data_IF_489889145894
#
_entry.id   IF_489889145894
#
_cell.length_a   1.000
_cell.length_b   1.000
_cell.length_c   1.000
_cell.angle_alpha   90.00
_cell.angle_beta   90.00
_cell.angle_gamma   90.00
#
_symmetry.space_group_name_H-M   'P 1'
#
loop_
_entity.id
_entity.type
_entity.pdbx_description
1 polymer ?
#
# COMPACT_ATOMS: atom_id res chain seq x y z
N UNK A 1 2.54 17.76 -1.19
CA UNK A 1 1.87 16.87 0.53
C UNK A 1 1.27 16.23 -0.46
N UNK A 2 1.17 14.82 -0.12
CA UNK A 2 0.34 13.47 -0.49
C UNK A 2 -1.26 14.12 -0.35
N UNK A 3 -1.73 13.84 -1.38
CA UNK A 3 -3.46 14.05 -1.77
C UNK A 3 -3.75 12.72 -0.69
N UNK A 4 -4.36 13.53 0.41
CA UNK A 4 -5.23 12.36 1.33
C UNK A 4 -7.17 13.33 1.30
N UNK A 5 -7.70 12.24 1.33
CA UNK A 5 -9.23 12.87 1.90
C UNK A 5 -9.78 12.16 2.47
N UNK A 6 -9.76 12.81 3.66
CA UNK A 6 -9.85 12.18 5.03
C UNK A 6 -11.96 12.71 5.10
N UNK A 7 -12.53 11.52 5.11
CA UNK A 7 -14.19 11.13 5.28
C UNK A 7 -14.19 10.93 6.96
N UNK A 8 -15.11 11.65 7.42
CA UNK A 8 -15.41 12.48 8.67
C UNK A 8 -17.07 12.76 8.82
N UNK A 9 -17.39 12.08 10.23
CA UNK A 9 -18.92 12.12 10.04
C UNK A 9 -19.10 11.45 11.35
N UNK A 10 -20.51 11.67 11.71
CA UNK A 10 -21.36 10.67 13.36
C UNK A 10 -21.18 9.49 12.30
N UNK A 11 -21.61 8.52 13.05
CA UNK A 11 -21.92 6.73 12.70
C UNK A 11 -23.03 6.70 11.68
N UNK A 12 -23.24 5.78 11.39
CA UNK A 12 -24.25 5.43 10.16
C UNK A 12 -24.27 6.60 9.19
N UNK A 13 -23.61 7.68 8.84
CA UNK A 13 -23.94 8.28 7.33
C UNK A 13 -23.83 8.32 6.30
N UNK A 14 -22.87 6.81 6.19
CA UNK A 14 -22.48 6.44 5.00
C UNK A 14 -20.89 5.98 4.71
N UNK A 15 -20.40 6.55 5.48
CA UNK A 15 -18.91 7.08 5.68
C UNK A 15 -18.21 5.61 4.50
N UNK A 16 -18.37 4.51 5.23
CA UNK A 16 -17.56 3.54 4.59
C UNK A 16 -18.54 2.67 3.42
N UNK A 17 -19.51 3.49 2.59
CA UNK A 17 -19.91 3.39 1.45
C UNK A 17 -19.63 3.99 0.59
N UNK A 18 -19.21 5.22 1.37
CA UNK A 18 -18.25 6.12 0.44
C UNK A 18 -17.03 5.72 0.06
N UNK A 19 -16.14 5.85 0.91
CA UNK A 19 -15.19 5.27 1.13
C UNK A 19 -15.12 3.76 -0.14
N UNK A 20 -15.51 2.91 0.01
CA UNK A 20 -15.44 1.58 -0.69
C UNK A 20 -15.89 2.01 -2.01
N UNK A 21 -17.09 3.04 -2.44
CA UNK A 21 -17.13 2.91 -3.70
C UNK A 21 -16.12 4.19 -4.65
N UNK A 22 -15.18 5.02 -3.70
CA UNK A 22 -13.98 6.05 -4.36
C UNK A 22 -13.26 4.89 -4.29
N UNK A 23 -12.73 3.66 -3.64
CA UNK A 23 -11.30 2.86 -3.64
C UNK A 23 -11.66 1.83 -4.71
N UNK A 24 -13.09 1.76 -5.45
CA UNK A 24 -13.19 0.75 -6.21
C UNK A 24 -13.41 -0.65 -5.57
N UNK A 25 -13.49 -0.86 -4.24
CA UNK A 25 -13.18 -2.38 -3.65
C UNK A 25 -14.48 -2.95 -3.46
N UNK A 26 -15.08 -3.71 -3.58
CA UNK A 26 -16.09 -4.76 -3.32
C UNK A 26 -16.43 -4.89 -2.38
N UNK A 27 -15.56 -5.14 -1.42
CA UNK A 27 -15.41 -5.63 0.15
C UNK A 27 -14.59 -4.65 0.94
N UNK A 28 -15.01 -3.83 2.06
CA UNK A 28 -13.88 -3.51 2.86
C UNK A 28 -12.99 -4.64 3.34
N UNK A 29 -11.71 -5.06 2.85
CA UNK A 29 -10.91 -5.74 3.55
C UNK A 29 -10.33 -5.05 4.69
N UNK A 30 -10.91 -5.73 5.80
CA UNK A 30 -10.53 -5.50 7.03
C UNK A 30 -9.33 -5.95 7.30
N UNK A 31 -8.66 -4.79 7.20
CA UNK A 31 -7.34 -5.09 7.57
C UNK A 31 -7.14 -4.76 9.11
N UNK A 32 -7.49 -5.83 10.08
CA UNK A 32 -7.06 -5.87 11.24
C UNK A 32 -5.59 -6.14 11.42
N UNK A 33 -4.63 -4.80 11.13
CA UNK A 33 -3.81 -4.84 11.85
C UNK A 33 -3.41 -5.10 13.19
N UNK A 34 -3.07 -6.43 14.23
CA UNK A 34 -2.91 -6.69 15.50
C UNK A 34 -1.98 -5.58 15.89
N UNK A 35 -2.53 -4.27 16.61
CA UNK A 35 -1.52 -3.61 17.34
C UNK A 35 -1.93 -2.23 17.23
N UNK A 36 -3.22 -2.03 16.60
CA UNK A 36 -3.37 -0.55 16.58
C UNK A 36 -5.58 -1.14 16.18
N UNK A 37 -5.87 -1.44 17.31
CA UNK A 37 -7.26 -0.93 17.55
C UNK A 37 -7.66 0.22 17.53
N UNK A 38 -7.88 0.62 16.37
CA UNK A 38 -8.14 2.20 16.07
C UNK A 38 -9.13 2.18 14.43
N UNK A 39 -9.79 1.38 14.49
CA UNK A 39 -11.04 1.11 13.25
C UNK A 39 -10.58 2.98 11.80
N UNK A 40 -9.87 2.42 11.31
CA UNK A 40 -9.19 3.41 9.76
C UNK A 40 -8.83 2.34 8.84
N UNK A 41 -9.64 3.01 7.68
CA UNK A 41 -9.66 2.36 6.26
C UNK A 41 -8.99 2.87 5.44
N UNK A 42 -7.59 3.09 4.97
CA UNK A 42 -6.97 3.65 3.52
C UNK A 42 -6.82 2.94 2.91
N UNK A 43 -7.10 4.00 1.83
CA UNK A 43 -7.11 3.11 0.20
C UNK A 43 -6.80 3.71 -0.88
N UNK A 44 -6.51 3.49 -2.07
CA UNK A 44 -5.86 4.48 -3.28
C UNK A 44 -7.18 4.73 -3.85
N UNK A 45 -7.48 5.98 -4.71
CA UNK A 45 -8.80 6.48 -5.41
C UNK A 45 -7.67 7.50 -7.01
N UNK A 46 -8.25 7.04 -7.63
CA UNK A 46 -7.89 8.33 -9.02
C UNK A 46 -9.19 8.95 -9.69
N UNK A 47 -8.85 9.88 -9.68
CA UNK A 47 -9.92 11.02 -10.42
C UNK A 47 -9.64 12.04 -11.35
N UNK A 48 -10.16 11.99 -12.71
CA UNK A 48 -9.25 12.61 -13.78
C UNK A 48 -7.50 12.94 -13.40
N UNK A 49 -6.85 11.64 -13.49
CA UNK A 49 -5.57 11.64 -13.91
C UNK A 49 -4.74 11.99 -12.25
N UNK A 50 -5.54 12.31 -11.74
CA UNK A 50 -5.38 12.81 -9.69
C UNK A 50 -5.33 11.49 -8.73
N UNK A 51 -4.18 10.88 -8.33
CA UNK A 51 -4.18 9.56 -7.11
C UNK A 51 -3.91 10.84 -6.28
N UNK A 52 -5.15 10.01 -5.02
CA UNK A 52 -5.20 10.12 -3.80
C UNK A 52 -5.63 8.91 -2.83
N UNK A 53 -5.05 8.89 -1.47
CA UNK A 53 -5.31 8.39 -0.34
C UNK A 53 -6.71 8.87 0.34
N UNK A 54 -7.96 7.79 0.12
CA UNK A 54 -9.24 7.79 1.36
C UNK A 54 -8.92 7.69 2.52
N UNK A 55 -9.21 8.10 3.61
CA UNK A 55 -9.36 7.51 4.71
C UNK A 55 -10.79 7.31 5.44
N UNK A 56 -11.03 6.42 5.56
CA UNK A 56 -12.37 6.30 6.46
C UNK A 56 -12.00 6.45 7.74
N UNK A 57 -12.68 7.39 8.61
CA UNK A 57 -12.11 7.27 10.53
C UNK A 57 -13.35 6.24 11.01
N UNK A 58 -13.60 5.66 10.44
CA UNK A 58 -14.83 4.63 11.33
C UNK A 58 -14.50 3.55 11.96
N UNK A 59 -14.85 3.32 13.00
CA UNK A 59 -15.88 2.34 13.87
C UNK A 59 -15.35 2.32 15.33
N UNK A 60 -16.04 2.01 16.40
CA UNK A 60 -16.64 2.13 17.62
C UNK A 60 -15.68 2.11 18.98
N UNK A 61 -16.10 2.91 19.85
CA UNK A 61 -15.42 2.99 21.13
C UNK A 61 -16.45 2.53 21.48
N UNK A 62 -16.52 1.29 22.33
CA UNK A 62 -17.75 0.93 23.45
C UNK A 62 -17.29 1.29 24.63
N UNK A 63 -18.47 2.06 25.04
CA UNK A 63 -18.84 3.11 26.19
C UNK A 63 -19.80 3.81 26.18
N UNK A 64 -20.30 4.80 27.53
CA UNK A 64 -20.96 5.73 27.97
C UNK A 64 -20.86 6.75 26.47
N UNK A 65 -21.73 7.84 26.63
CA UNK A 65 -22.18 8.75 25.73
C UNK A 65 -20.52 9.77 25.70
N UNK A 66 -20.78 10.10 27.05
CA UNK A 66 -19.45 10.90 27.10
C UNK A 66 -18.13 10.43 26.88
N UNK A 67 -17.92 8.96 26.51
CA UNK A 67 -16.83 8.50 26.27
C UNK A 67 -16.71 8.54 24.71
N UNK A 68 -17.63 8.58 24.15
CA UNK A 68 -18.18 8.39 22.43
C UNK A 68 -18.00 9.87 22.19
N UNK A 69 -18.04 10.69 22.49
CA UNK A 69 -17.91 12.45 22.12
C UNK A 69 -16.49 12.36 22.16
N UNK A 70 -15.83 12.58 23.18
CA UNK A 70 -14.35 12.37 23.50
C UNK A 70 -13.55 11.56 22.43
N UNK A 71 -14.22 10.73 22.02
CA UNK A 71 -13.22 9.82 20.92
C UNK A 71 -13.25 10.01 19.54
N UNK A 72 -14.83 10.66 19.25
CA UNK A 72 -15.22 10.78 17.60
C UNK A 72 -14.34 12.36 17.77
N UNK A 73 -14.61 12.89 18.48
CA UNK A 73 -13.37 14.63 18.61
C UNK A 73 -11.92 14.14 18.48
N UNK A 74 -11.46 13.14 18.79
CA UNK A 74 -10.02 12.49 18.60
C UNK A 74 -10.03 12.34 17.28
N UNK A 75 -10.53 11.26 17.00
CA UNK A 75 -10.67 10.82 15.27
C UNK A 75 -10.63 12.19 14.63
N UNK A 76 -11.78 12.76 15.04
CA UNK A 76 -11.97 14.24 13.50
C UNK A 76 -10.56 15.36 13.70
N UNK A 77 -9.98 15.15 14.93
CA UNK A 77 -8.70 15.93 15.16
C UNK A 77 -7.46 15.52 14.13
N UNK A 78 -7.34 14.09 14.52
CA UNK A 78 -6.18 13.59 13.91
C UNK A 78 -6.55 13.66 12.41
N UNK A 79 -7.86 13.17 11.72
CA UNK A 79 -8.48 13.11 10.32
C UNK A 79 -8.23 14.96 9.89
N UNK A 80 -8.11 15.81 10.79
CA UNK A 80 -7.96 17.54 10.42
C UNK A 80 -6.87 17.33 10.13
N UNK A 81 -5.17 16.71 10.86
CA UNK A 81 -4.20 16.82 10.76
C UNK A 81 -3.33 16.03 9.38
N UNK A 82 -3.89 14.87 9.32
CA UNK A 82 -3.77 14.14 8.36
C UNK A 82 -3.61 14.70 6.61
N UNK A 83 -5.02 15.48 6.73
CA UNK A 83 -5.77 15.09 5.60
C UNK A 83 -5.28 16.89 4.65
N UNK A 84 -5.57 16.06 3.17
CA UNK A 84 -5.53 17.86 2.36
C UNK A 84 -6.48 18.00 2.16
N UNK A 85 -7.44 17.54 1.79
CA UNK A 85 -9.19 17.62 2.27
C UNK A 85 -10.03 16.83 2.74
N UNK A 86 -11.25 17.61 3.64
CA UNK A 86 -12.07 16.93 4.17
C UNK A 86 -13.55 16.89 3.99
N UNK A 87 -13.55 15.44 3.45
CA UNK A 87 -15.28 15.16 3.36
C UNK A 87 -15.80 15.12 4.68
N UNK A 88 -16.94 15.76 5.69
CA UNK A 88 -17.89 15.98 6.21
C UNK A 88 -19.06 15.56 6.16
N UNK A 89 -19.15 14.12 5.91
CA UNK A 89 -20.29 13.33 5.69
C UNK A 89 -21.52 13.18 6.80
N UNK A 90 -22.74 14.04 6.21
CA UNK A 90 -23.87 14.37 7.08
C UNK A 90 -25.04 13.14 6.21
N UNK A 91 -26.48 12.80 7.22
CA UNK A 91 -27.58 12.20 6.32
C UNK A 91 -28.83 12.69 6.20
N UNK A 92 -28.95 13.08 5.23
CA UNK A 92 -30.22 13.92 4.44
C UNK A 92 -31.57 13.71 5.63
N UNK A 93 -31.78 12.17 5.94
CA UNK A 93 -32.75 11.57 6.17
C UNK A 93 -33.43 12.07 7.50
N UNK A 94 -32.19 11.65 8.29
CA UNK A 94 -32.18 12.38 9.77
C UNK A 94 -32.13 14.25 10.04
N UNK A 95 -31.31 14.54 9.22
CA UNK A 95 -30.81 15.82 9.79
C UNK A 95 -29.85 16.73 10.14
N UNK A 96 -30.02 17.67 11.03
CA UNK A 96 -28.09 18.10 11.62
C UNK A 96 -28.82 17.23 13.19
N UNK A 97 -27.45 16.72 13.95
CA UNK A 97 -27.76 16.42 15.29
C UNK A 97 -26.54 17.36 16.08
N UNK A 98 -26.56 16.86 17.31
CA UNK A 98 -25.63 17.54 18.29
C UNK A 98 -24.54 17.22 17.79
N UNK A 99 -24.02 15.80 17.67
CA UNK A 99 -22.84 15.45 17.26
C UNK A 99 -22.20 16.27 15.71
N UNK A 100 -23.51 16.10 15.30
CA UNK A 100 -22.33 16.90 13.79
C UNK A 100 -22.49 18.36 14.16
N UNK A 101 -23.03 19.00 14.70
CA UNK A 101 -22.79 20.15 15.00
C UNK A 101 -21.64 20.31 15.69
N UNK A 102 -21.01 19.79 16.95
CA UNK A 102 -20.10 19.42 17.07
C UNK A 102 -18.86 19.44 16.75
N UNK A 103 -18.78 18.17 15.80
CA UNK A 103 -17.71 18.15 14.63
C UNK A 103 -17.77 19.29 13.71
N UNK A 104 -18.73 19.79 12.69
CA UNK A 104 -18.92 21.35 12.49
C UNK A 104 -17.83 22.37 13.33
N UNK A 105 -18.57 22.39 14.36
CA UNK A 105 -17.29 23.44 15.35
C UNK A 105 -15.94 22.98 15.15
N UNK A 106 -15.79 22.01 14.98
CA UNK A 106 -14.09 21.48 15.27
C UNK A 106 -13.65 21.78 13.71
N UNK A 107 -14.45 21.51 12.71
CA UNK A 107 -13.85 21.67 11.54
C UNK A 107 -13.42 23.36 11.01
N UNK A 108 -14.98 23.78 11.59
CA UNK A 108 -14.66 25.50 11.20
C UNK A 108 -13.33 26.15 11.97
N UNK A 109 -12.73 25.56 12.60
CA UNK A 109 -11.15 25.85 12.81
C UNK A 109 -10.19 25.63 12.52
N UNK A 110 -10.82 24.64 11.61
CA UNK A 110 -9.29 24.03 10.42
C UNK A 110 -9.21 25.03 9.81
N UNK A 111 -7.53 24.77 9.16
CA UNK A 111 -7.79 25.94 7.86
C UNK A 111 -7.51 25.31 6.54
N UNK A 112 -8.31 23.84 6.56
CA UNK A 112 -7.64 23.13 5.41
C UNK A 112 -9.08 22.94 4.65
N UNK A 113 -9.77 22.84 3.31
CA UNK A 113 -10.43 22.97 2.40
C UNK A 113 -11.41 21.41 3.25
N UNK A 114 -12.77 21.94 3.51
CA UNK A 114 -13.59 21.07 4.27
C UNK A 114 -14.87 21.17 3.33
N UNK A 115 -15.42 20.06 2.84
CA UNK A 115 -16.57 20.09 2.10
C UNK A 115 -17.68 19.32 2.97
N UNK A 116 -18.90 19.97 2.93
CA UNK A 116 -20.10 19.27 3.49
C UNK A 116 -20.86 18.34 2.79
N UNK A 117 -20.87 17.07 2.88
CA UNK A 117 -21.67 16.05 1.75
C UNK A 117 -22.55 15.08 2.30
N UNK A 118 -23.81 15.90 2.13
CA UNK A 118 -25.03 15.54 2.30
C UNK A 118 -25.72 14.06 1.46
N UNK A 119 -25.50 13.11 2.24
CA UNK A 119 -25.49 11.95 1.61
C UNK A 119 -26.57 11.13 1.62
N UNK A 120 -27.26 10.33 0.77
CA UNK A 120 -28.35 9.54 0.79
C UNK A 120 -29.84 10.50 0.50
N UNK A 121 -29.10 11.10 -0.77
CA UNK A 121 -30.11 12.25 -1.94
C UNK A 121 -30.59 10.95 -2.86
N UNK A 122 -31.11 10.53 -2.69
CA UNK A 122 -31.79 9.53 -3.74
C UNK A 122 -33.00 10.01 -4.65
N UNK A 123 -33.74 11.23 -4.62
CA UNK A 123 -34.68 11.73 -5.32
C UNK A 123 -34.92 13.15 -4.87
N UNK A 124 -35.33 13.71 -5.75
CA UNK A 124 -35.37 15.37 -6.44
C UNK A 124 -36.04 16.32 -4.65
N UNK A 125 -36.55 15.57 -3.94
CA UNK A 125 -37.37 16.18 -2.60
C UNK A 125 -36.47 16.00 -1.41
N UNK A 126 -35.56 15.30 -1.26
CA UNK A 126 -34.36 15.16 -0.67
C UNK A 126 -33.24 16.45 -0.88
N UNK A 127 -32.94 16.77 -2.31
CA UNK A 127 -32.17 17.94 -2.86
C UNK A 127 -32.63 19.12 -1.77
N UNK A 128 -33.72 19.16 -1.41
CA UNK A 128 -34.17 20.49 -0.70
C UNK A 128 -34.11 20.56 0.51
N UNK A 129 -34.13 19.19 1.22
CA UNK A 129 -33.51 18.91 2.49
C UNK A 129 -32.33 19.20 2.97
N UNK A 130 -31.18 19.25 2.09
CA UNK A 130 -30.18 19.20 3.03
C UNK A 130 -29.72 20.92 2.46
N UNK A 131 -30.67 21.68 2.13
CA UNK A 131 -30.61 23.30 2.53
C UNK A 131 -30.23 23.49 4.03
N UNK A 132 -30.91 22.67 4.93
CA UNK A 132 -30.38 22.55 6.26
C UNK A 132 -29.23 22.73 6.77
N UNK A 133 -28.57 21.85 5.81
CA UNK A 133 -26.95 22.00 6.23
C UNK A 133 -25.99 23.19 5.90
N UNK A 134 -26.36 24.22 5.55
CA UNK A 134 -26.14 25.56 5.03
C UNK A 134 -25.82 25.88 6.52
N UNK A 135 -26.48 25.71 7.77
CA UNK A 135 -26.37 26.01 9.22
C UNK A 135 -24.91 25.75 9.41
N UNK A 136 -24.15 24.90 9.31
CA UNK A 136 -22.89 24.43 9.37
C UNK A 136 -21.21 25.60 9.52
N UNK A 137 -22.03 26.38 8.17
CA UNK A 137 -21.42 27.51 7.18
C UNK A 137 -20.31 27.35 7.27
N UNK A 138 -20.08 26.03 6.96
CA UNK A 138 -18.47 25.37 6.15
C UNK A 138 -18.55 25.41 4.91
N UNK A 139 -19.17 26.47 3.86
CA UNK A 139 -19.56 26.64 2.92
C UNK A 139 -20.58 25.47 1.64
N UNK A 140 -20.13 24.93 0.73
CA UNK A 140 -20.82 24.10 -0.47
C UNK A 140 -21.38 23.19 0.01
N UNK A 141 -22.81 22.99 0.01
CA UNK A 141 -22.96 21.55 0.17
C UNK A 141 -23.00 20.42 -0.87
N UNK A 142 -22.49 19.23 -0.93
CA UNK A 142 -22.56 18.10 -2.23
C UNK A 142 -23.78 17.36 -2.07
N UNK A 143 -24.71 17.30 -2.61
CA UNK A 143 -25.62 16.23 -2.72
C UNK A 143 -25.24 14.67 -3.27
N UNK A 144 -25.21 13.88 -2.89
CA UNK A 144 -24.70 12.10 -2.84
C UNK A 144 -25.25 11.36 -2.48
N UNK A 145 -24.97 10.32 -3.57
CA UNK A 145 -25.85 9.29 -2.72
C UNK A 145 -24.58 8.29 -3.08
N UNK A 146 -23.59 7.95 -1.56
CA UNK A 146 -23.12 6.90 -1.95
C UNK A 146 -23.37 5.52 -2.21
N UNK A 147 -24.80 4.81 -2.06
CA UNK A 147 -24.74 3.58 -2.84
C UNK A 147 -25.18 3.68 -3.87
N UNK A 148 -25.52 4.98 -5.36
CA UNK A 148 -25.95 4.35 -6.44
C UNK A 148 -24.62 5.21 -7.23
N UNK A 149 -24.04 6.34 -6.69
CA UNK A 149 -22.63 7.01 -7.16
C UNK A 149 -23.32 8.31 -7.50
N UNK A 150 -24.30 8.62 -7.81
CA UNK A 150 -24.83 9.90 -7.64
C UNK A 150 -24.35 11.28 -7.05
N UNK A 151 -24.21 12.16 -7.80
CA UNK A 151 -23.58 13.57 -7.21
C UNK A 151 -21.72 13.21 -6.93
N UNK A 152 -21.37 12.43 -7.16
CA UNK A 152 -19.85 12.13 -6.57
C UNK A 152 -18.82 12.48 -7.58
N UNK A 153 -19.20 12.92 -8.78
CA UNK A 153 -18.49 13.54 -9.65
C UNK A 153 -18.29 14.73 -9.37
N UNK A 154 -19.51 15.52 -9.34
CA UNK A 154 -18.97 17.45 -9.12
C UNK A 154 -17.96 17.21 -7.82
N UNK A 155 -18.33 16.64 -6.58
CA UNK A 155 -17.84 16.23 -5.45
C UNK A 155 -16.26 16.39 -5.56
N UNK A 156 -16.32 15.12 -6.62
CA UNK A 156 -14.56 14.76 -6.37
C UNK A 156 -13.27 15.75 -7.49
N UNK A 157 -14.55 16.18 -8.59
CA UNK A 157 -13.95 17.62 -9.48
C UNK A 157 -13.45 18.73 -8.19
N UNK A 158 -14.33 18.96 -7.25
CA UNK A 158 -13.70 20.02 -6.02
C UNK A 158 -12.54 19.61 -5.13
N UNK A 159 -12.86 18.29 -5.02
CA UNK A 159 -11.97 17.83 -4.18
C UNK A 159 -10.40 17.68 -4.67
N UNK A 160 -10.60 17.08 -5.97
CA UNK A 160 -9.01 17.38 -6.75
C UNK A 160 -8.57 18.68 -7.44
N UNK A 161 -9.27 19.62 -7.35
CA UNK A 161 -8.96 21.15 -7.49
C UNK A 161 -7.74 21.46 -6.27
N UNK A 162 -8.07 20.78 -5.40
CA UNK A 162 -6.78 21.25 -4.49
C UNK A 162 -5.62 19.75 -4.41
N UNK A 163 -5.38 19.55 -5.08
CA UNK A 163 -4.42 18.16 -5.48
C UNK A 163 -3.70 18.89 -6.85
N UNK A 164 -2.37 19.20 -6.39
CA UNK A 164 -1.31 19.13 -7.34
C UNK A 164 -1.68 17.58 -8.15
N UNK A 165 -1.20 17.92 -9.86
CA UNK A 165 -0.68 16.82 -10.36
C UNK A 165 0.86 16.64 -10.22
N UNK A 166 0.74 15.40 -9.45
CA UNK A 166 2.37 15.01 -9.19
C UNK A 166 2.86 14.50 -10.76
N UNK A 167 2.83 15.39 -11.65
CA UNK A 167 3.99 15.26 -12.38
C UNK A 167 4.87 13.89 -12.01
N UNK A 168 4.70 12.05 -12.14
CA UNK A 168 5.48 11.48 -12.06
C UNK A 168 7.10 11.86 -12.89
N UNK A 169 7.93 12.59 -12.17
CA UNK A 169 9.45 12.75 -12.05
C UNK A 169 9.82 11.42 -12.61
N UNK A 170 9.77 10.82 -13.53
CA UNK A 170 10.03 9.58 -13.88
C UNK A 170 12.08 9.57 -13.32
N UNK A 171 11.70 9.64 -11.73
CA UNK A 171 12.57 9.06 -10.93
C UNK A 171 13.27 7.97 -11.43
N UNK A 172 14.02 7.74 -12.33
CA UNK A 172 15.02 6.62 -13.72
C UNK A 172 14.96 5.71 -12.42
N UNK A 173 15.79 5.97 -11.30
CA UNK A 173 16.32 5.57 -10.69
C UNK A 173 15.20 4.62 -9.59
N UNK A 174 15.95 3.12 -9.05
CA UNK A 174 15.03 2.54 -8.47
C UNK A 174 14.93 3.19 -6.83
N UNK A 175 13.49 2.86 -6.49
CA UNK A 175 13.54 3.32 -5.03
C UNK A 175 13.41 1.85 -4.26
N UNK A 176 14.54 2.13 -3.54
CA UNK A 176 14.42 0.97 -2.32
C UNK A 176 14.19 1.71 -0.61
N UNK A 177 13.44 0.71 -0.33
CA UNK A 177 12.91 0.79 1.21
C UNK A 177 13.70 -0.45 2.34
N UNK A 178 14.08 0.15 3.36
CA UNK A 178 14.28 -0.93 4.49
C UNK A 178 12.81 -1.25 5.36
N UNK A 179 12.64 -2.42 5.86
CA UNK A 179 11.24 -2.17 6.46
C UNK A 179 11.95 -3.66 7.46
N UNK A 180 11.18 -3.72 8.48
CA UNK A 180 11.05 -4.42 9.80
C UNK A 180 10.80 -3.85 11.28
N UNK A 181 10.87 -4.26 11.80
CA UNK A 181 10.12 -4.35 13.57
C UNK A 181 11.32 -3.21 14.13
N UNK A 182 10.96 -2.64 14.94
CA UNK A 182 12.19 -1.69 15.69
C UNK A 182 13.19 -2.63 16.05
N UNK A 183 14.54 -2.07 16.08
CA UNK A 183 15.84 -3.01 16.49
C UNK A 183 16.30 -4.41 16.28
N UNK A 184 15.92 -4.53 15.01
CA UNK A 184 16.49 -5.46 13.91
C UNK A 184 17.31 -5.36 13.42
N UNK A 185 18.06 -3.49 13.13
CA UNK A 185 18.76 -3.26 12.30
C UNK A 185 19.10 -2.11 11.52
N UNK A 186 18.03 -1.78 10.94
CA UNK A 186 17.01 -1.08 9.63
C UNK A 186 18.07 0.20 9.34
N UNK A 187 18.26 0.95 10.33
CA UNK A 187 19.02 2.44 11.18
C UNK A 187 20.85 1.85 10.66
N UNK A 188 21.03 0.67 11.42
CA UNK A 188 22.58 0.21 11.20
C UNK A 188 22.74 0.10 9.69
N UNK A 189 22.00 -0.85 8.82
CA UNK A 189 22.00 -1.11 7.46
C UNK A 189 22.13 -0.27 7.02
N UNK A 190 21.12 1.48 7.07
CA UNK A 190 21.01 2.22 6.14
C UNK A 190 22.70 2.81 6.75
N UNK A 191 23.18 3.35 7.83
CA UNK A 191 24.44 4.34 8.26
C UNK A 191 25.56 3.19 7.38
N UNK A 192 25.41 2.16 7.28
CA UNK A 192 26.12 1.44 6.62
C UNK A 192 26.52 1.53 5.63
N UNK A 193 25.35 1.86 4.52
CA UNK A 193 24.91 2.10 3.04
C UNK A 193 25.59 3.33 2.76
N UNK A 194 24.95 4.52 4.38
CA UNK A 194 25.42 5.94 4.16
C UNK A 194 26.78 6.41 4.24
N UNK A 195 27.78 6.21 4.30
CA UNK A 195 29.15 5.69 5.13
C UNK A 195 29.30 7.53 5.17
N UNK A 196 29.78 7.64 6.44
CA UNK A 196 29.87 9.13 6.88
C UNK A 196 31.38 9.98 5.72
N UNK A 197 31.89 9.51 5.04
CA UNK A 197 33.54 10.15 4.26
C UNK A 197 32.31 10.02 3.06
N UNK A 198 31.63 9.36 2.03
CA UNK A 198 31.86 9.80 0.97
C UNK A 198 30.23 9.27 -0.28
N UNK A 199 29.39 9.71 0.27
CA UNK A 199 28.07 10.60 -0.35
C UNK A 199 28.12 12.38 -0.52
N UNK A 200 28.04 12.23 -1.74
CA UNK A 200 27.22 13.74 -2.04
C UNK A 200 25.63 13.36 -1.74
N UNK A 201 25.52 13.70 -0.53
CA UNK A 201 24.06 13.86 -0.19
C UNK A 201 23.76 15.24 -0.56
N UNK A 202 22.96 14.78 -2.26
CA UNK A 202 22.41 15.72 -2.61
C UNK A 202 20.93 15.74 -2.09
N UNK A 203 20.56 17.14 -1.20
CA UNK A 203 19.26 17.06 -1.08
C UNK A 203 18.92 17.77 -2.34
N UNK A 204 17.81 16.99 -3.04
CA UNK A 204 17.25 17.64 -4.15
C UNK A 204 16.32 18.42 -3.57
N UNK A 205 16.61 20.03 -4.33
CA UNK A 205 16.44 21.14 -3.92
C UNK A 205 14.95 21.58 -4.25
N UNK A 206 13.89 20.92 -3.80
CA UNK A 206 12.74 21.05 -4.68
C UNK A 206 11.36 20.41 -3.84
N UNK A 207 12.14 19.20 -3.37
CA UNK A 207 11.24 18.09 -2.99
C UNK A 207 10.49 18.47 -1.38
N UNK A 208 9.54 18.76 -1.71
CA UNK A 208 8.35 18.86 -0.40
C UNK A 208 7.52 18.05 0.26
N UNK A 209 7.98 17.19 1.24
CA UNK A 209 7.27 16.49 2.34
C UNK A 209 6.65 15.30 1.91
N UNK A 210 7.69 14.60 2.54
CA UNK A 210 7.23 13.31 3.71
C UNK A 210 8.72 11.71 3.88
N UNK A 211 9.03 12.11 3.00
CA UNK A 211 10.08 10.94 2.95
C UNK A 211 11.00 11.77 2.51
N UNK A 212 12.10 11.50 3.25
CA UNK A 212 13.42 11.65 3.18
C UNK A 212 14.42 10.74 1.92
N UNK A 213 14.10 11.31 0.76
CA UNK A 213 14.88 10.15 -0.15
C UNK A 213 16.40 10.56 -0.17
N UNK A 214 17.41 9.85 -0.14
CA UNK A 214 18.74 9.64 -0.01
C UNK A 214 19.27 8.65 -1.33
N UNK A 215 20.13 9.27 -2.21
CA UNK A 215 20.50 8.88 -3.60
C UNK A 215 21.47 8.35 -3.07
N UNK A 216 21.89 6.51 -3.15
CA UNK A 216 22.73 5.99 -3.04
C UNK A 216 23.47 6.06 -4.54
N UNK A 217 24.80 6.03 -4.60
CA UNK A 217 25.78 5.49 -6.05
C UNK A 217 26.72 5.27 -5.38
N UNK A 218 26.91 3.80 -5.19
CA UNK A 218 28.62 2.95 -4.94
C UNK A 218 28.12 2.00 -5.35
N UNK A 219 29.27 1.22 -5.68
CA UNK A 219 29.62 0.21 -5.90
C UNK A 219 28.73 -0.61 -6.88
N UNK A 220 28.70 0.25 -8.00
CA UNK A 220 28.21 0.05 -9.71
C UNK A 220 26.61 0.10 -8.98
N UNK A 221 26.50 0.35 -8.34
CA UNK A 221 24.44 0.35 -7.98
C UNK A 221 24.13 1.81 -7.58
N UNK A 222 23.23 2.40 -8.40
CA UNK A 222 22.38 3.78 -8.29
C UNK A 222 21.23 3.28 -7.57
N UNK A 223 20.48 4.01 -6.91
CA UNK A 223 19.06 4.04 -6.21
C UNK A 223 18.46 5.04 -5.22
N UNK A 224 17.56 5.50 -5.07
CA UNK A 224 16.62 6.53 -4.25
C UNK A 224 16.00 5.55 -3.02
N UNK A 225 16.95 5.68 -1.72
CA UNK A 225 16.84 4.71 -0.59
C UNK A 225 15.79 6.01 0.08
N UNK A 226 14.61 5.28 0.40
CA UNK A 226 12.93 5.53 0.98
C UNK A 226 12.86 5.74 1.92
N UNK A 227 12.89 6.41 3.00
CA UNK A 227 12.39 6.50 4.44
C UNK A 227 13.48 6.68 5.23
N UNK A 228 14.23 7.38 5.30
CA UNK A 228 15.82 7.71 6.21
C UNK A 228 15.12 8.29 7.60
N UNK A 229 13.85 8.41 8.20
CA UNK A 229 13.68 9.37 9.26
C UNK A 229 13.68 8.86 10.44
N UNK A 230 14.39 7.39 10.59
CA UNK A 230 14.88 6.66 11.59
C UNK A 230 16.13 7.47 11.95
N UNK A 231 17.09 8.31 11.11
CA UNK A 231 17.91 8.46 11.24
C UNK A 231 18.11 9.25 11.96
N UNK A 232 16.98 10.71 12.05
CA UNK A 232 17.84 12.07 12.70
C UNK A 232 17.08 12.42 13.88
N UNK A 233 15.97 11.37 14.69
CA UNK A 233 15.64 12.16 15.78
C UNK A 233 16.52 10.98 17.00
N UNK A 234 17.50 11.59 17.61
CA UNK A 234 18.10 11.59 18.96
C UNK A 234 17.20 12.80 20.00
N UNK A 235 16.34 12.99 19.70
CA UNK A 235 15.91 13.85 20.45
C UNK A 235 14.40 13.58 21.21
N UNK A 236 14.41 13.04 22.34
CA UNK A 236 13.26 13.07 23.66
C UNK A 236 12.15 13.89 23.42
N UNK A 237 11.58 12.74 23.26
CA UNK A 237 9.45 13.34 22.55
C UNK A 237 8.72 11.93 23.02
N UNK A 238 8.42 12.10 24.40
CA UNK A 238 7.68 11.02 25.03
C UNK A 238 6.05 11.17 24.57
N UNK A 239 5.93 9.99 24.52
CA UNK A 239 4.51 9.21 23.54
C UNK A 239 3.54 9.78 22.46
N UNK A 240 3.03 9.19 21.92
CA UNK A 240 2.29 8.99 20.68
C UNK A 240 3.48 8.26 19.14
N UNK A 241 4.69 7.85 19.24
CA UNK A 241 6.05 7.39 18.28
C UNK A 241 5.23 5.99 17.49
N UNK A 242 4.60 5.28 17.78
CA UNK A 242 4.64 3.80 17.09
C UNK A 242 3.31 3.81 16.04
N UNK A 243 2.11 4.71 16.15
CA UNK A 243 1.67 4.92 15.06
C UNK A 243 2.05 5.35 13.79
N UNK A 244 2.29 6.68 14.13
CA UNK A 244 3.55 7.73 13.34
C UNK A 244 4.59 6.47 12.15
N UNK A 245 4.76 5.62 12.82
CA UNK A 245 5.89 5.03 12.79
C UNK A 245 5.75 3.72 11.58
N UNK A 246 4.46 3.14 12.30
CA UNK A 246 3.47 2.68 10.92
C UNK A 246 3.40 3.02 9.74
N UNK A 247 2.65 4.19 10.16
CA UNK A 247 2.16 4.99 8.77
C UNK A 247 3.32 5.05 8.07
N UNK A 248 4.53 5.76 8.54
CA UNK A 248 5.66 5.62 7.70
C UNK A 248 6.21 4.81 6.43
N UNK A 249 5.92 3.72 7.30
CA UNK A 249 6.68 2.07 6.84
C UNK A 249 5.66 1.82 5.70
N UNK A 250 4.07 2.18 5.93
CA UNK A 250 3.35 2.17 4.51
C UNK A 250 4.02 2.95 3.74
N UNK A 251 3.25 4.30 3.72
CA UNK A 251 4.02 5.32 2.69
C UNK A 251 5.46 4.92 2.39
N UNK A 252 6.33 4.59 2.84
CA UNK A 252 7.62 3.73 2.37
C UNK A 252 7.79 2.72 1.25
N UNK A 253 6.78 1.91 2.12
CA UNK A 253 6.29 0.89 0.78
C UNK A 253 5.34 1.33 -0.38
N UNK A 254 4.52 2.02 -0.13
CA UNK A 254 4.05 2.30 -1.34
C UNK A 254 4.64 3.20 -2.40
N UNK A 255 5.55 4.09 -1.92
CA UNK A 255 6.71 4.68 -3.05
C UNK A 255 7.55 4.03 -2.92
N UNK A 256 8.06 2.87 -2.48
CA UNK A 256 9.40 1.92 -3.37
C UNK A 256 8.66 1.03 -4.43
N UNK A 257 10.10 0.41 -5.32
CA UNK A 257 9.92 -0.30 -5.95
C UNK A 257 9.91 -1.68 -5.29
N UNK A 258 11.18 -1.60 -4.58
CA UNK A 258 11.07 -2.97 -3.61
C UNK A 258 11.96 -2.65 -2.25
N UNK A 259 11.31 -3.75 -1.28
CA UNK A 259 11.45 -3.60 -0.22
C UNK A 259 12.27 -4.91 0.89
N UNK A 260 13.50 -4.15 1.27
CA UNK A 260 14.30 -4.91 1.82
C UNK A 260 13.90 -5.56 3.53
N UNK A 261 12.98 -6.40 3.58
CA UNK A 261 12.36 -6.95 4.17
C UNK A 261 13.63 -7.17 5.79
N UNK A 262 14.17 -6.75 6.91
CA UNK A 262 14.83 -6.60 7.64
C UNK A 262 14.57 -7.53 8.69
N UNK A 263 15.21 -8.86 9.26
CA UNK A 263 14.54 -9.63 10.56
C UNK A 263 15.75 -10.25 11.36
N UNK A 264 15.27 -10.10 12.14
CA UNK A 264 15.99 -10.59 13.39
C UNK A 264 16.43 -11.87 13.16
N UNK A 265 17.83 -12.75 13.50
CA UNK A 265 18.16 -13.55 13.18
C UNK A 265 17.50 -14.36 14.86
N UNK A 266 18.02 -13.87 16.14
CA UNK A 266 17.41 -14.17 17.20
C UNK A 266 15.75 -14.66 17.29
N UNK A 267 15.11 -13.30 17.12
CA UNK A 267 13.81 -13.47 17.22
C UNK A 267 13.02 -14.03 16.25
N UNK A 268 13.80 -14.16 14.75
CA UNK A 268 13.44 -14.90 13.60
C UNK A 268 11.89 -14.23 12.96
N UNK A 269 11.10 -14.62 12.45
CA UNK A 269 9.95 -14.15 11.66
C UNK A 269 8.78 -13.50 12.62
N UNK A 270 8.52 -12.96 13.10
CA UNK A 270 7.23 -12.65 13.89
C UNK A 270 6.08 -12.09 13.19
N UNK A 271 5.03 -11.65 13.63
CA UNK A 271 3.82 -11.39 13.15
C UNK A 271 3.63 -9.97 12.44
N UNK A 272 4.25 -8.85 12.81
CA UNK A 272 4.79 -7.75 12.38
C UNK A 272 5.49 -7.99 11.52
N UNK A 273 6.57 -8.89 11.01
CA UNK A 273 7.34 -9.05 9.74
C UNK A 273 6.32 -9.62 8.84
N UNK A 274 5.31 -10.37 9.12
CA UNK A 274 4.76 -11.33 8.67
C UNK A 274 3.66 -10.08 7.33
N UNK A 275 3.47 -9.29 8.48
CA UNK A 275 1.96 -7.97 8.26
C UNK A 275 3.17 -7.26 7.45
N UNK A 276 4.24 -6.83 7.30
CA UNK A 276 5.15 -5.65 6.35
C UNK A 276 4.89 -6.55 4.91
N UNK A 277 5.38 -7.76 5.04
CA UNK A 277 5.61 -8.95 3.93
C UNK A 277 4.23 -8.51 3.63
N UNK A 278 3.07 -9.06 3.71
CA UNK A 278 2.08 -9.19 2.71
C UNK A 278 1.60 -7.84 2.03
N UNK A 279 1.76 -6.52 2.94
CA UNK A 279 2.09 -5.19 2.76
C UNK A 279 2.47 -5.04 1.51
N UNK A 280 3.69 -5.64 1.21
CA UNK A 280 5.04 -5.46 0.31
C UNK A 280 4.10 -6.20 -0.86
N UNK A 281 3.52 -7.04 -0.75
CA UNK A 281 3.20 -8.39 -1.98
C UNK A 281 1.89 -7.42 -2.42
N UNK A 282 1.03 -6.93 -1.78
CA UNK A 282 -0.26 -6.36 -1.86
C UNK A 282 0.30 -5.39 -2.92
N UNK A 283 0.95 -4.65 -2.26
CA UNK A 283 0.85 -3.04 -3.33
C UNK A 283 2.50 -3.52 -4.58
N UNK A 284 2.46 -4.93 -4.77
CA UNK A 284 2.81 -5.35 -5.53
C UNK A 284 4.66 -4.92 -5.98
N UNK A 285 5.08 -4.72 -4.79
CA UNK A 285 6.56 -4.60 -4.52
C UNK A 285 7.73 -5.87 -4.67
N UNK A 286 9.04 -5.52 -4.94
CA UNK A 286 10.10 -6.67 -5.17
C UNK A 286 10.21 -6.56 -3.61
N UNK A 287 10.52 -7.85 -3.18
CA UNK A 287 10.64 -8.19 -1.33
C UNK A 287 12.03 -9.10 -1.72
N UNK A 288 13.14 -8.27 -0.87
CA UNK A 288 14.20 -9.52 -0.23
C UNK A 288 14.06 -8.93 1.13
N UNK A 289 14.62 -10.69 1.75
CA UNK A 289 14.38 -10.84 3.48
C UNK A 289 15.70 -10.65 3.47
N UNK A 290 16.13 -9.81 4.34
CA UNK A 290 17.73 -9.79 5.19
C UNK A 290 17.82 -10.35 6.74
N UNK A 291 18.22 -11.47 6.96
CA UNK A 291 18.21 -11.79 8.29
C UNK A 291 19.42 -11.57 8.97
N UNK A 292 19.18 -10.31 9.74
CA UNK A 292 20.53 -9.63 10.60
C UNK A 292 20.57 -10.17 11.62
N UNK A 293 21.92 -9.63 12.24
CA UNK A 293 22.54 -10.43 13.33
C UNK A 293 22.74 -11.67 13.56
N UNK A 294 23.27 -12.56 12.21
CA UNK A 294 23.40 -13.62 12.05
C UNK A 294 24.95 -14.14 12.25
N UNK A 295 25.74 -12.93 12.96
CA UNK A 295 27.02 -13.37 13.87
C UNK A 295 26.35 -14.17 15.42
N UNK A 296 25.51 -13.61 15.96
CA UNK A 296 25.38 -13.44 16.91
C UNK A 296 24.26 -14.85 17.36
N UNK A 297 24.05 -15.89 16.15
CA UNK A 297 23.35 -16.86 16.17
C UNK A 297 24.95 -17.91 16.56
N UNK A 298 24.30 -19.39 17.09
CA UNK A 298 25.21 -20.67 17.36
C UNK A 298 24.55 -21.43 15.86
N UNK A 299 26.11 -21.79 15.47
CA UNK A 299 25.58 -22.38 14.12
C UNK A 299 26.46 -23.75 13.85
N UNK A 300 24.97 -24.50 12.97
CA UNK A 300 25.56 -25.91 12.95
C UNK A 300 25.59 -25.87 11.32
N UNK A 301 25.73 -26.65 10.44
CA UNK A 301 25.89 -27.34 8.75
C UNK A 301 24.20 -27.19 8.47
N UNK A 302 23.77 -27.16 9.39
CA UNK A 302 21.81 -27.27 8.94
C UNK A 302 21.10 -25.56 9.26
N UNK A 303 21.80 -25.22 10.01
CA UNK A 303 20.82 -24.31 10.54
C UNK A 303 20.24 -23.35 9.86
N UNK A 304 21.35 -22.46 9.05
CA UNK A 304 20.89 -21.70 7.98
C UNK A 304 19.43 -22.08 7.11
N UNK A 305 19.79 -23.10 6.69
CA UNK A 305 18.37 -24.04 5.10
C UNK A 305 17.52 -24.34 6.26
N UNK A 306 17.24 -25.03 7.99
CA UNK A 306 16.59 -24.87 8.50
C UNK A 306 15.43 -23.48 8.63
N UNK A 307 16.74 -22.71 9.60
CA UNK A 307 15.60 -20.79 9.09
C UNK A 307 15.34 -20.52 8.04
N UNK A 308 16.08 -20.79 6.99
CA UNK A 308 15.49 -20.47 5.63
C UNK A 308 14.47 -21.35 5.62
N UNK A 309 13.90 -22.95 5.55
CA UNK A 309 12.79 -22.93 5.41
C UNK A 309 11.56 -22.83 6.19
N UNK A 310 12.05 -22.51 7.37
CA UNK A 310 10.81 -22.02 8.59
C UNK A 310 10.27 -20.43 8.14
N UNK A 311 11.17 -19.62 7.14
CA UNK A 311 10.55 -18.25 6.20
C UNK A 311 9.93 -18.75 5.78
N UNK A 312 10.41 -19.96 4.75
CA UNK A 312 10.02 -20.30 3.24
C UNK A 312 7.98 -20.61 3.69
N UNK A 313 7.20 -21.43 4.82
CA UNK A 313 6.38 -21.73 5.22
C UNK A 313 5.58 -20.83 5.68
N UNK A 314 5.95 -19.56 6.33
CA UNK A 314 5.70 -18.99 6.98
C UNK A 314 4.89 -17.49 5.87
N UNK A 315 5.92 -17.15 5.03
CA UNK A 315 5.49 -16.56 3.94
C UNK A 315 4.83 -17.05 3.01
N UNK A 316 4.28 -18.06 2.42
CA UNK A 316 3.52 -19.05 1.91
C UNK A 316 2.38 -18.01 1.12
N UNK A 317 2.01 -18.66 -0.10
CA UNK A 317 2.21 -19.07 -0.62
C UNK A 317 3.46 -18.42 -1.64
N UNK A 318 3.57 -16.86 -1.54
CA UNK A 318 4.80 -16.53 -2.03
C UNK A 318 6.06 -16.48 -1.68
N UNK A 319 6.26 -17.88 -1.79
CA UNK A 319 7.42 -18.21 -1.16
C UNK A 319 8.86 -17.89 -2.21
N UNK A 320 8.98 -17.33 -3.29
CA UNK A 320 9.81 -17.23 -4.15
C UNK A 320 10.59 -15.63 -3.99
N UNK A 321 11.30 -15.82 -2.30
CA UNK A 321 11.56 -14.60 -2.26
C UNK A 321 13.29 -15.00 -2.13
N UNK A 322 14.24 -14.44 -2.52
CA UNK A 322 15.52 -14.47 -2.01
C UNK A 322 15.60 -13.72 -0.33
N UNK A 323 16.37 -14.64 -0.02
CA UNK A 323 16.42 -15.07 1.76
C UNK A 323 18.11 -14.67 1.81
N UNK A 324 18.95 -13.14 2.41
CA UNK A 324 20.03 -13.32 2.74
C UNK A 324 20.24 -13.30 4.03
N UNK A 325 21.36 -14.10 5.31
CA UNK A 325 21.71 -13.94 6.54
C UNK A 325 22.94 -12.69 6.13
N UNK A 326 23.05 -12.45 7.06
CA UNK A 326 23.62 -10.87 6.66
C UNK A 326 24.24 -10.51 8.59
N UNK A 327 25.10 -9.88 8.63
CA UNK A 327 25.76 -9.11 9.49
C UNK A 327 25.84 -7.61 9.50
N UNK A 328 24.96 -6.79 9.93
CA UNK A 328 25.19 -5.16 9.62
C UNK A 328 26.77 -4.73 10.54
N UNK A 329 27.22 -5.15 11.79
CA UNK A 329 27.64 -5.07 12.66
C UNK A 329 29.09 -5.36 12.26
N UNK A 330 28.82 -6.43 12.08
CA UNK A 330 30.55 -7.15 11.67
C UNK A 330 30.75 -6.83 9.76
N UNK A 331 29.86 -5.99 9.32
CA UNK A 331 29.96 -6.08 7.81
C UNK A 331 29.96 -6.99 6.73
N UNK A 332 29.02 -8.26 7.30
CA UNK A 332 28.94 -9.65 6.76
C UNK A 332 27.66 -9.24 5.57
N UNK A 333 28.41 -9.53 4.07
CA UNK A 333 27.12 -9.67 2.89
C UNK A 333 26.17 -8.26 2.51
N UNK A 334 26.86 -7.19 3.59
CA UNK A 334 25.56 -5.93 3.01
C UNK A 334 25.89 -5.38 1.42
N UNK A 335 27.24 -5.57 0.79
CA UNK A 335 27.22 -5.36 -0.35
C UNK A 335 26.47 -6.84 -1.28
N UNK A 336 26.31 -7.82 -0.60
CA UNK A 336 25.51 -8.46 -1.77
C UNK A 336 24.34 -8.49 -1.17
N UNK A 337 23.62 -8.15 -0.19
CA UNK A 337 22.09 -7.55 0.13
C UNK A 337 22.16 -6.34 -1.00
N UNK A 338 22.38 -5.48 -1.24
CA UNK A 338 22.72 -4.68 -2.59
C UNK A 338 22.72 -4.77 -3.76
N UNK A 339 23.39 -5.79 -4.46
CA UNK A 339 23.29 -6.65 -5.18
C UNK A 339 21.78 -7.38 -5.96
N UNK A 340 21.78 -8.18 -4.28
CA UNK A 340 20.33 -8.86 -4.19
C UNK A 340 19.19 -8.26 -4.70
N UNK A 341 19.37 -6.82 -3.99
CA UNK A 341 17.82 -5.63 -3.96
C UNK A 341 17.67 -5.22 -5.62
N UNK A 342 18.99 -5.18 -6.24
CA UNK A 342 18.99 -4.92 -7.48
C UNK A 342 18.79 -6.10 -8.91
N UNK A 343 18.90 -6.89 -8.61
CA UNK A 343 18.34 -8.05 -9.06
C UNK A 343 17.08 -8.04 -9.25
N UNK A 344 16.30 -8.17 -7.99
CA UNK A 344 14.96 -7.95 -7.84
C UNK A 344 13.99 -6.85 -8.21
N UNK A 345 14.60 -5.33 -8.07
CA UNK A 345 14.63 -4.67 -8.95
C UNK A 345 14.53 -4.88 -10.64
N UNK A 346 15.79 -5.26 -11.26
CA UNK A 346 15.99 -6.00 -12.77
C UNK A 346 14.19 -6.92 -12.96
N UNK A 347 14.37 -8.01 -12.10
CA UNK A 347 13.36 -8.82 -12.37
C UNK A 347 11.85 -8.21 -12.37
N UNK A 348 11.30 -7.29 -11.60
CA UNK A 348 10.47 -6.24 -11.56
C UNK A 348 10.21 -5.94 -13.01
N UNK A 349 11.15 -5.15 -13.10
CA UNK A 349 10.93 -4.29 -14.33
C UNK A 349 11.13 -4.80 -15.58
N UNK A 350 11.50 -6.38 -15.35
CA UNK A 350 11.84 -7.30 -16.92
C UNK A 350 10.43 -7.06 -18.08
N UNK A 351 11.18 -7.07 -19.37
CA UNK A 351 10.25 -6.82 -20.03
C UNK A 351 10.83 -7.92 -20.96
N UNK A 352 9.38 -9.18 -21.47
CA UNK A 352 9.74 -10.44 -22.18
C UNK A 352 9.01 -10.23 -23.53
N UNK A 353 10.03 -10.15 -24.91
CA UNK A 353 9.56 -10.46 -25.51
C UNK A 353 8.21 -11.30 -25.98
N UNK A 354 7.00 -10.79 -26.67
CA UNK A 354 5.66 -11.79 -26.88
C UNK A 354 5.92 -12.99 -27.69
N UNK A 355 6.96 -12.98 -28.58
CA UNK A 355 7.21 -14.20 -29.15
C UNK A 355 7.94 -15.05 -28.06
N UNK A 356 8.91 -15.13 -27.64
CA UNK A 356 9.68 -15.57 -26.82
C UNK A 356 8.66 -16.25 -25.75
N UNK A 357 7.62 -15.27 -24.74
CA UNK A 357 6.70 -15.76 -24.10
C UNK A 357 5.63 -16.37 -24.94
N UNK A 358 5.55 -16.80 -26.11
CA UNK A 358 4.26 -17.35 -26.33
C UNK A 358 5.49 -18.90 -27.14
N UNK A 359 6.28 -19.04 -27.18
CA UNK A 359 7.22 -19.89 -27.46
C UNK A 359 7.06 -21.32 -26.40
N UNK A 360 7.69 -20.27 -25.38
CA UNK A 360 7.60 -21.00 -24.31
C UNK A 360 6.11 -21.78 -23.75
N UNK A 361 5.68 -20.93 -23.40
CA UNK A 361 4.35 -20.80 -22.59
C UNK A 361 3.27 -21.53 -23.22
N UNK A 362 2.84 -21.41 -24.31
CA UNK A 362 2.20 -22.08 -25.40
C UNK A 362 2.86 -23.88 -24.73
N UNK A 363 3.70 -24.11 -25.54
CA UNK A 363 4.45 -24.97 -25.25
C UNK A 363 4.04 -26.08 -23.68
N UNK A 364 4.38 -25.09 -23.01
CA UNK A 364 4.08 -25.57 -21.14
C UNK A 364 2.60 -26.00 -21.35
N UNK A 365 1.77 -25.15 -21.90
CA UNK A 365 0.41 -24.78 -21.70
C UNK A 365 -0.50 -26.33 -22.47
N UNK A 366 0.15 -26.47 -23.88
CA UNK A 366 0.19 -27.86 -24.29
C UNK A 366 0.31 -29.58 -23.75
N UNK A 367 1.45 -29.21 -23.47
CA UNK A 367 1.78 -30.48 -22.21
C UNK A 367 1.20 -30.78 -21.07
N UNK A 368 0.36 -29.27 -20.43
CA UNK A 368 -0.70 -29.63 -19.28
C UNK A 368 -1.59 -28.58 -19.77
N UNK A 369 -2.39 -29.14 -20.08
CA UNK A 369 -3.86 -28.30 -20.56
C UNK A 369 -4.36 -28.16 -19.52
N UNK A 370 -5.41 -26.80 -19.45
CA UNK A 370 -6.27 -26.31 -18.41
C UNK A 370 -7.52 -28.00 -18.46
N UNK A 371 -7.66 -27.99 -17.47
CA UNK A 371 -9.11 -29.48 -17.44
C UNK A 371 -10.07 -28.91 -17.38
N UNK A 372 -10.86 -29.46 -18.49
CA UNK A 372 -12.21 -29.78 -19.36
C UNK A 372 -13.02 -29.53 -18.13
N UNK A 373 -14.26 -28.64 -18.58
CA UNK A 373 -15.29 -28.29 -17.45
C UNK A 373 -16.44 -28.44 -18.71
N UNK A 374 -17.31 -29.30 -18.12
CA UNK A 374 -18.65 -29.25 -18.48
C UNK A 374 -18.40 -30.05 -19.77
N UNK A 375 -17.66 -30.69 -20.20
CA UNK A 375 -17.34 -31.20 -21.32
C UNK A 375 -16.76 -30.31 -21.94
N UNK A 376 -16.44 -28.83 -22.30
CA UNK A 376 -15.62 -28.14 -22.95
C UNK A 376 -14.14 -27.77 -22.28
N UNK A 377 -13.60 -27.90 -23.61
CA UNK A 377 -12.06 -27.35 -23.57
C UNK A 377 -11.40 -26.15 -23.88
N UNK A 378 -10.86 -25.62 -22.77
CA UNK A 378 -10.20 -24.42 -22.59
C UNK A 378 -9.01 -24.65 -23.30
N UNK A 379 -9.00 -23.55 -24.45
CA UNK A 379 -7.96 -23.74 -25.58
C UNK A 379 -7.17 -21.98 -25.45
N UNK A 380 -5.68 -21.85 -24.75
CA UNK A 380 -5.30 -20.84 -24.59
C UNK A 380 -4.42 -20.63 -25.84
N UNK A 381 -4.38 -19.69 -26.82
CA UNK A 381 -4.13 -19.20 -27.81
C UNK A 381 -2.88 -17.97 -27.59
N UNK A 382 -2.73 -17.58 -27.14
CA UNK A 382 -1.79 -16.23 -27.28
C UNK A 382 -1.56 -15.71 -25.63
N UNK A 383 -0.35 -15.55 -25.29
CA UNK A 383 0.54 -15.18 -24.47
C UNK A 383 0.70 -13.56 -24.47
N UNK A 384 0.59 -12.49 -23.86
CA UNK A 384 1.26 -11.21 -23.40
C UNK A 384 1.79 -10.68 -22.14
N UNK A 385 2.75 -9.85 -22.24
CA UNK A 385 2.89 -9.40 -20.58
C UNK A 385 2.10 -7.60 -21.27
N UNK A 386 1.65 -7.48 -19.71
CA UNK A 386 0.92 -6.18 -20.07
C UNK A 386 1.69 -5.14 -19.25
N UNK A 387 1.69 -3.86 -19.72
CA UNK A 387 2.15 -2.78 -18.65
C UNK A 387 1.39 -3.05 -17.19
N UNK A 388 2.51 -2.70 -16.29
CA UNK A 388 1.97 -2.68 -15.26
C UNK A 388 2.76 -2.27 -14.20
N UNK A 389 2.63 -2.29 -12.72
CA UNK A 389 3.66 -1.73 -11.79
C UNK A 389 4.14 -3.20 -10.99
N UNK A 390 3.74 -4.40 -11.37
CA UNK A 390 4.68 -5.88 -11.14
C UNK A 390 4.22 -6.57 -12.65
N UNK A 391 5.40 -7.29 -12.77
CA UNK A 391 4.86 -7.84 -13.77
C UNK A 391 4.02 -8.64 -14.06
N UNK A 392 2.65 -8.32 -14.89
CA UNK A 392 0.90 -8.79 -15.56
C UNK A 392 1.59 -9.36 -16.91
N UNK A 393 0.62 -10.77 -16.78
CA UNK A 393 0.81 -11.47 -17.52
C UNK A 393 -1.03 -11.64 -18.33
N UNK A 394 -1.61 -11.98 -19.34
CA UNK A 394 -2.42 -11.94 -19.94
C UNK A 394 -2.93 -13.13 -20.73
N UNK A 395 -3.04 -14.22 -20.54
CA UNK A 395 -3.21 -15.77 -21.14
C UNK A 395 -4.92 -15.37 -21.87
N UNK A 396 -4.82 -15.83 -23.04
CA UNK A 396 -6.29 -15.07 -24.10
C UNK A 396 -6.47 -16.42 -24.47
N UNK A 397 -7.88 -16.87 -24.11
CA UNK A 397 -8.43 -18.34 -24.28
C UNK A 397 -10.13 -18.25 -24.66
N UNK A 398 -10.43 -19.02 -24.78
CA UNK A 398 -11.70 -19.39 -25.58
C UNK A 398 -12.99 -19.61 -24.19
N UNK A 399 -12.31 -20.16 -23.08
CA UNK A 399 -13.53 -19.81 -21.94
C UNK A 399 -12.41 -19.19 -20.46
N UNK A 400 -12.31 -18.32 -20.36
CA UNK A 400 -11.57 -17.73 -19.30
C UNK A 400 -12.29 -18.29 -17.69
N UNK A 401 -13.49 -18.05 -17.94
CA UNK A 401 -14.24 -18.50 -16.51
C UNK A 401 -14.19 -19.89 -16.64
N UNK A 402 -13.83 -20.73 -16.80
CA UNK A 402 -13.59 -21.72 -16.62
C UNK A 402 -12.33 -22.56 -15.71
N UNK A 403 -11.38 -21.38 -15.63
CA UNK A 403 -10.25 -21.68 -15.24
C UNK A 403 -10.33 -21.44 -13.79
N UNK A 404 -9.54 -22.51 -13.20
CA UNK A 404 -9.68 -22.39 -11.49
C UNK A 404 -8.23 -22.05 -10.99
N UNK A 405 -8.12 -21.24 -9.83
CA UNK A 405 -7.35 -20.81 -9.37
C UNK A 405 -5.49 -21.83 -9.52
N UNK A 406 -5.60 -23.42 -9.38
CA UNK A 406 -4.43 -24.31 -9.30
C UNK A 406 -3.75 -24.12 -10.56
N UNK A 407 -4.72 -23.92 -11.67
CA UNK A 407 -4.30 -23.97 -12.82
C UNK A 407 -3.59 -22.61 -13.02
N UNK A 408 -3.70 -21.47 -12.37
CA UNK A 408 -3.58 -20.20 -12.82
C UNK A 408 -1.80 -20.25 -11.96
N UNK A 409 -1.93 -20.91 -10.81
CA UNK A 409 -0.61 -21.19 -9.47
C UNK A 409 0.80 -22.14 -10.70
N UNK A 410 0.03 -23.06 -11.40
CA UNK A 410 0.82 -24.25 -12.30
C UNK A 410 1.11 -22.93 -13.65
N UNK A 411 0.70 -21.87 -14.19
CA UNK A 411 0.88 -21.35 -14.81
C UNK A 411 2.09 -20.27 -14.18
N UNK A 412 1.79 -19.49 -13.20
CA UNK A 412 2.44 -18.58 -12.28
C UNK A 412 3.68 -19.17 -11.85
N UNK A 413 3.73 -20.52 -12.13
CA UNK A 413 5.32 -21.28 -11.23
C UNK A 413 6.07 -21.36 -12.17
N UNK A 414 5.23 -21.90 -13.54
CA UNK A 414 5.92 -22.17 -15.06
C UNK A 414 6.82 -20.54 -15.24
N UNK A 415 5.81 -19.59 -15.06
CA UNK A 415 6.38 -18.31 -15.58
C UNK A 415 7.72 -17.92 -15.08
N UNK A 416 7.58 -18.15 -13.56
CA UNK A 416 8.91 -18.69 -12.59
C UNK A 416 10.50 -18.62 -13.13
N UNK A 417 9.82 -19.92 -12.76
CA UNK A 417 11.20 -21.27 -13.58
C UNK A 417 11.26 -20.61 -15.18
N UNK A 418 10.92 -20.48 -16.07
CA UNK A 418 11.31 -20.17 -17.53
C UNK A 418 12.06 -18.45 -17.64
N UNK A 419 11.44 -17.55 -16.95
CA UNK A 419 11.91 -16.17 -16.85
C UNK A 419 12.74 -15.72 -15.34
N UNK A 420 12.97 -16.61 -14.70
CA UNK A 420 13.02 -15.23 -13.33
C UNK A 420 12.26 -14.61 -12.74
N UNK A 421 11.26 -14.42 -11.63
CA UNK A 421 10.40 -13.58 -11.13
C UNK A 421 10.91 -13.85 -9.76
N UNK A 422 11.81 -13.98 -9.55
CA UNK A 422 12.47 -14.34 -7.47
C UNK A 422 12.55 -12.96 -7.36
N UNK A 423 11.60 -12.82 -6.46
CA UNK A 423 11.32 -11.88 -5.11
C UNK A 423 10.23 -10.93 -6.32
N UNK A 424 9.87 -10.87 -7.14
CA UNK A 424 8.42 -10.07 -7.83
C UNK A 424 6.76 -10.71 -7.38
N UNK A 425 6.05 -10.38 -7.06
CA UNK A 425 4.38 -10.45 -6.92
C UNK A 425 4.32 -10.52 -9.03
N UNK A 426 3.90 -11.51 -9.64
CA UNK A 426 3.46 -12.09 -10.22
C UNK A 426 2.28 -11.58 -10.49
N UNK A 427 1.48 -11.55 -12.21
CA UNK A 427 -0.19 -11.42 -11.79
C UNK A 427 -0.83 -12.14 -13.40
N UNK A 428 -1.03 -13.20 -13.00
CA UNK A 428 -1.52 -13.90 -14.19
C UNK A 428 -3.52 -14.10 -14.59
N UNK A 429 -3.85 -13.11 -15.27
CA UNK A 429 -4.94 -12.99 -15.85
C UNK A 429 -5.14 -13.68 -17.16
N UNK A 430 -6.49 -14.69 -17.17
CA UNK A 430 -7.09 -15.49 -18.49
C UNK A 430 -8.54 -14.41 -18.98
N UNK A 431 -8.39 -14.33 -20.18
CA UNK A 431 -9.44 -13.38 -20.74
C UNK A 431 -9.87 -14.05 -22.13
N UNK A 432 -10.81 -13.48 -22.46
CA UNK A 432 -11.51 -13.83 -23.63
C UNK A 432 -11.09 -13.11 -24.56
N UNK A 433 -10.29 -13.57 -25.87
CA UNK A 433 -10.13 -12.99 -27.10
C UNK A 433 -11.39 -11.95 -28.03
#
# INVERSE_FOLDING_TARGET
MANIVAIVGRPNVGKSTLYNRLTESRKAIVDDFSGVTRDRHYGEAEWIGKRFTVIDTGGFVHGSDDIFEAAIREQVHIAIEEASVILFMVDVTTGITDLDDDIANVLRRSKKPVYVVANKVDHAKLHHASAEFYAFGLGEIFNISSATGSGTGELLDQVVSHFEILEEEEDTLPKITIAGRPNVGKSSLTNALLGKDRNIVTPIAGTTRDAIRIHYNQFGNEFLLIDTAGLRRKTKVTENIEFYSVMRTIKAIEDADVVALMIDANDGLEAQDINIFHLAEKNKKGVVILVNKWDMVEKDHKTAKEFEARIREKIAPFNDVPILFTSVTEKQRIFKAVETIMEVYQNKTKKIPTSKLNDVMLQVIENYPPPATKGKYIKVKYVTQIPGRSPMFAFFCNLPQYIKDPYKRFVENKLRENFDFSGVPIQVFFRQK
#
